data_IF_922758994359
#
_entry.id   IF_922758994359
#
_cell.length_a   1.000
_cell.length_b   1.000
_cell.length_c   1.000
_cell.angle_alpha   90.00
_cell.angle_beta   90.00
_cell.angle_gamma   90.00
#
_symmetry.space_group_name_H-M   'P 1'
#
loop_
_entity.id
_entity.type
_entity.pdbx_description
1 polymer ?
#
# COMPACT_ATOMS: atom_id res chain seq x y z
N UNK A 1 36.86 56.03 18.59
CA UNK A 1 34.84 55.52 18.29
C UNK A 1 35.13 54.66 17.63
N UNK A 2 34.82 53.30 19.02
CA UNK A 2 34.60 52.26 18.96
C UNK A 2 32.85 51.60 18.18
N UNK A 3 32.64 51.24 17.46
CA UNK A 3 31.26 50.61 17.31
C UNK A 3 31.56 49.02 17.36
N UNK A 4 30.77 48.38 18.20
CA UNK A 4 30.11 46.89 18.73
C UNK A 4 29.06 46.82 17.67
N UNK A 5 29.60 46.23 17.17
CA UNK A 5 28.36 45.14 16.67
C UNK A 5 27.76 43.83 17.56
N UNK A 6 26.95 44.77 17.89
CA UNK A 6 25.70 43.17 18.48
C UNK A 6 25.32 42.30 17.81
N UNK A 7 25.55 40.96 17.68
CA UNK A 7 25.27 40.01 17.09
C UNK A 7 23.79 39.25 17.83
N UNK A 8 22.75 39.37 17.54
CA UNK A 8 21.69 38.58 18.05
C UNK A 8 21.48 37.70 17.61
N UNK A 9 21.89 36.66 18.11
CA UNK A 9 21.69 35.33 17.72
C UNK A 9 20.23 34.90 17.80
N UNK A 10 18.93 34.70 16.97
CA UNK A 10 17.89 34.13 16.62
C UNK A 10 17.85 32.63 17.29
N UNK A 11 17.64 31.88 18.21
CA UNK A 11 17.05 30.72 18.52
C UNK A 11 16.20 29.95 18.09
N UNK A 12 16.42 29.44 17.16
CA UNK A 12 15.17 28.90 16.12
C UNK A 12 15.51 27.23 17.28
N UNK A 13 14.55 27.93 17.99
CA UNK A 13 13.93 26.38 18.73
C UNK A 13 13.33 25.12 17.50
N UNK A 14 14.09 24.14 17.88
CA UNK A 14 13.42 22.86 16.58
C UNK A 14 12.39 22.49 17.27
N UNK A 15 11.41 22.59 16.86
CA UNK A 15 10.01 22.50 17.70
C UNK A 15 10.12 20.80 16.82
N UNK A 16 10.03 19.72 17.89
CA UNK A 16 9.99 18.45 17.57
C UNK A 16 8.41 18.01 16.92
N UNK A 17 8.41 18.04 15.93
CA UNK A 17 7.15 17.85 14.65
C UNK A 17 7.00 16.00 14.84
N UNK A 18 5.92 16.06 16.27
CA UNK A 18 5.49 14.97 16.43
C UNK A 18 5.09 14.91 15.60
N UNK A 19 5.07 13.77 14.70
CA UNK A 19 4.21 12.92 13.54
C UNK A 19 2.93 12.88 13.96
N UNK A 20 1.95 13.24 13.79
CA UNK A 20 0.39 12.85 13.99
C UNK A 20 0.61 11.18 13.56
N UNK A 21 0.14 10.81 15.08
CA UNK A 21 -0.07 9.43 14.33
C UNK A 21 -1.20 8.85 14.01
N UNK A 22 -1.04 8.60 12.64
CA UNK A 22 -2.09 8.16 11.37
C UNK A 22 -3.23 7.52 12.34
N UNK A 23 -3.93 7.11 12.30
CA UNK A 23 -5.38 6.08 12.86
C UNK A 23 -5.97 5.86 11.87
N UNK A 24 -6.24 4.58 11.57
CA UNK A 24 -6.88 3.49 10.67
C UNK A 24 -8.19 3.63 11.42
N UNK A 25 -8.46 3.93 9.70
CA UNK A 25 -10.66 4.07 9.76
C UNK A 25 -10.82 2.97 10.52
N UNK A 26 -11.86 3.06 11.50
CA UNK A 26 -12.81 2.12 12.09
C UNK A 26 -12.88 0.38 11.30
N UNK A 27 -13.26 0.37 10.02
CA UNK A 27 -13.40 -0.49 9.40
C UNK A 27 -12.27 -0.92 9.19
N UNK A 28 -10.98 -0.66 9.07
CA UNK A 28 -9.63 -1.76 8.77
C UNK A 28 -9.63 -2.52 9.39
N UNK A 29 -9.02 -3.45 9.04
CA UNK A 29 -9.23 -5.09 9.30
C UNK A 29 -7.61 -5.28 9.48
N UNK A 30 -7.30 -5.58 11.16
CA UNK A 30 -6.09 -5.98 11.51
C UNK A 30 -5.32 -6.97 10.73
N UNK A 31 -4.46 -7.07 10.47
CA UNK A 31 -3.31 -8.52 10.24
C UNK A 31 -1.81 -8.56 10.20
N UNK A 32 -1.42 -8.79 10.93
CA UNK A 32 0.50 -9.53 11.20
C UNK A 32 0.60 -7.43 11.65
N UNK A 33 -0.12 -6.68 12.37
CA UNK A 33 -0.03 -5.30 13.44
C UNK A 33 0.01 -4.70 12.08
N UNK A 34 -0.01 -4.36 10.70
CA UNK A 34 -0.85 -3.39 10.37
C UNK A 34 -2.24 -3.70 10.26
N UNK A 35 -3.00 -2.94 9.41
CA UNK A 35 -4.54 -2.64 9.41
C UNK A 35 -4.67 -2.45 7.71
N UNK A 36 -5.77 -2.70 7.19
CA UNK A 36 -5.73 -3.06 5.67
C UNK A 36 -7.63 -2.60 5.53
N UNK A 37 -8.05 -1.88 4.52
CA UNK A 37 -9.35 -2.05 4.09
C UNK A 37 -9.18 -1.79 2.40
N UNK A 38 -10.61 -2.57 1.85
CA UNK A 38 -10.33 -2.75 0.69
C UNK A 38 -11.44 -1.61 0.16
N UNK A 39 -11.39 -1.07 -0.59
CA UNK A 39 -12.49 0.23 -1.73
C UNK A 39 -12.46 -0.76 -3.05
N UNK A 40 -14.06 -1.39 -3.10
CA UNK A 40 -14.22 -2.32 -4.17
C UNK A 40 -15.20 -1.09 -4.74
N UNK A 41 -15.45 -1.31 -6.08
CA UNK A 41 -16.43 -1.01 -7.09
C UNK A 41 -15.98 0.41 -7.51
N UNK A 42 -14.64 0.52 -7.58
CA UNK A 42 -14.58 1.64 -8.13
C UNK A 42 -13.92 1.73 -9.62
N UNK A 43 -13.66 2.65 -10.71
CA UNK A 43 -13.10 2.67 -11.38
C UNK A 43 -11.99 3.60 -11.38
N UNK A 44 -11.15 3.86 -10.58
CA UNK A 44 -9.58 4.46 -10.20
C UNK A 44 -8.42 4.09 -11.44
N UNK A 45 -8.19 4.92 -11.65
CA UNK A 45 -6.30 5.11 -12.09
C UNK A 45 -5.64 4.04 -10.57
N UNK A 46 -4.39 4.27 -11.14
CA UNK A 46 -3.96 3.65 -9.90
C UNK A 46 -2.98 4.80 -9.16
N UNK A 47 -2.92 5.97 -10.04
CA UNK A 47 -2.24 7.46 -9.16
C UNK A 47 -3.50 8.11 -8.08
N UNK A 48 -4.88 7.73 -8.70
CA UNK A 48 -6.24 8.10 -7.96
C UNK A 48 -6.40 6.81 -6.86
N UNK A 49 -5.97 5.62 -7.02
CA UNK A 49 -5.92 4.56 -5.81
C UNK A 49 -4.61 4.92 -4.58
N UNK A 50 -3.67 5.40 -5.12
CA UNK A 50 -2.74 6.01 -4.65
C UNK A 50 -2.89 7.23 -3.58
N UNK A 51 -2.97 7.82 -4.22
CA UNK A 51 -3.70 9.70 -3.52
C UNK A 51 -4.93 9.25 -2.97
N UNK A 52 -6.13 8.80 -3.06
CA UNK A 52 -7.07 7.82 -1.79
C UNK A 52 -6.54 7.45 -0.63
N UNK A 53 -5.38 6.50 -0.67
CA UNK A 53 -5.05 6.11 0.19
C UNK A 53 -4.21 6.77 1.40
N UNK A 54 -3.25 7.34 0.41
CA UNK A 54 -2.90 8.85 1.15
C UNK A 54 -3.62 9.71 1.51
N UNK A 55 -4.30 10.29 1.69
CA UNK A 55 -5.31 11.12 2.16
C UNK A 55 -5.99 10.77 3.29
N UNK A 56 -6.31 9.07 3.54
CA UNK A 56 -6.56 8.69 4.39
C UNK A 56 -5.22 8.45 5.51
N UNK A 57 -4.22 8.84 5.32
CA UNK A 57 -2.86 8.60 6.03
C UNK A 57 -2.50 7.27 5.81
N UNK A 58 -2.92 6.38 5.09
CA UNK A 58 -2.11 5.16 4.93
C UNK A 58 -1.16 5.46 3.75
N UNK A 59 -1.41 3.31 3.02
CA UNK A 59 -0.56 3.60 1.56
C UNK A 59 -1.11 2.98 0.46
N UNK A 60 -1.30 3.03 -0.53
CA UNK A 60 -1.76 1.45 -1.38
C UNK A 60 -0.77 0.39 -0.93
N UNK A 61 -1.70 -0.70 -0.72
CA UNK A 61 -1.15 -2.18 -0.58
C UNK A 61 0.00 -2.70 -1.33
N UNK A 62 0.96 -2.99 -0.37
CA UNK A 62 1.80 -3.90 -0.71
C UNK A 62 1.91 -4.95 -0.31
N UNK A 63 2.48 -6.18 -1.03
CA UNK A 63 2.57 -7.26 -0.45
C UNK A 63 3.76 -8.02 -0.41
N UNK A 64 4.26 -8.32 0.70
CA UNK A 64 6.12 -8.59 1.25
C UNK A 64 6.05 -10.24 1.61
N UNK A 65 4.91 -10.87 2.10
CA UNK A 65 4.59 -12.36 2.33
C UNK A 65 3.31 -12.89 1.29
N UNK A 66 3.96 -14.61 1.26
CA UNK A 66 2.44 -15.38 0.72
C UNK A 66 1.25 -14.94 1.75
N UNK A 67 1.36 -14.84 2.78
CA UNK A 67 0.03 -14.79 3.80
C UNK A 67 -0.46 -13.58 3.70
N UNK A 68 0.15 -12.69 3.85
CA UNK A 68 -0.42 -11.48 3.07
C UNK A 68 -1.14 -10.99 1.80
N UNK A 69 -0.37 -11.71 0.53
CA UNK A 69 -0.98 -11.64 -0.38
C UNK A 69 -2.30 -12.75 -0.19
N UNK A 70 -2.26 -13.46 0.75
CA UNK A 70 -4.17 -14.19 0.34
C UNK A 70 -4.70 -13.77 1.03
N UNK A 71 -4.27 -12.83 2.11
CA UNK A 71 -5.14 -12.02 3.22
C UNK A 71 -6.01 -10.85 2.44
N UNK A 72 -4.69 -10.52 1.47
CA UNK A 72 -5.87 -9.40 0.72
C UNK A 72 -6.23 -9.83 -0.52
N UNK A 73 -6.05 -11.20 -1.53
CA UNK A 73 -7.12 -11.55 -1.99
C UNK A 73 -8.23 -11.96 -1.54
N UNK A 74 -8.25 -12.19 -0.27
CA UNK A 74 -9.56 -12.60 0.15
C UNK A 74 -10.68 -11.16 0.28
N UNK A 75 -9.65 -10.01 0.82
CA UNK A 75 -10.80 -8.53 0.34
C UNK A 75 -11.06 -8.29 -0.84
N UNK A 76 -10.40 -8.71 -1.66
CA UNK A 76 -10.68 -8.22 -3.34
C UNK A 76 -12.28 -8.95 -3.69
N UNK A 77 -12.92 -9.86 -2.64
CA UNK A 77 -14.09 -9.95 -3.28
C UNK A 77 -14.36 -11.05 -4.52
N UNK A 78 -12.85 -11.56 -5.02
CA UNK A 78 -12.95 -12.18 -6.67
C UNK A 78 -12.35 -10.94 -7.51
N UNK A 79 -12.32 -9.81 -6.82
CA UNK A 79 -11.87 -8.57 -8.17
C UNK A 79 -10.63 -8.42 -8.21
N UNK A 80 -10.03 -7.72 -9.48
CA UNK A 80 -9.17 -7.75 -9.70
C UNK A 80 -8.66 -5.94 -9.43
N UNK A 81 -7.82 -6.00 -8.07
CA UNK A 81 -7.47 -4.79 -7.68
C UNK A 81 -6.11 -4.47 -7.73
N UNK A 82 -5.61 -2.61 -7.77
CA UNK A 82 -4.48 -2.16 -7.54
C UNK A 82 -3.63 -2.57 -6.14
N UNK A 83 -2.40 -2.84 -6.66
CA UNK A 83 -1.39 -3.18 -5.55
C UNK A 83 -0.12 -1.90 -5.67
N UNK A 84 0.40 -1.09 -4.52
CA UNK A 84 1.25 -0.20 -4.86
C UNK A 84 2.67 -0.59 -5.70
N UNK A 85 2.61 -1.84 -6.27
CA UNK A 85 3.80 -1.72 -7.41
C UNK A 85 4.01 -0.80 -8.60
N UNK A 86 5.08 -0.45 -8.68
CA UNK A 86 5.14 0.01 -10.28
C UNK A 86 6.67 -0.38 -10.56
N UNK A 87 7.17 -0.41 -12.05
CA UNK A 87 8.38 -0.11 -12.61
C UNK A 87 8.29 0.93 -13.80
N UNK A 88 7.72 1.84 -13.05
CA UNK A 88 7.34 3.19 -14.84
C UNK A 88 8.75 4.13 -14.05
N UNK A 89 9.12 3.96 -13.35
CA UNK A 89 10.66 4.62 -13.47
C UNK A 89 12.12 3.81 -14.01
N UNK A 90 11.67 2.34 -14.24
CA UNK A 90 12.81 2.09 -15.07
C UNK A 90 12.47 0.55 -15.22
N UNK A 91 11.89 0.40 -16.72
CA UNK A 91 11.22 -0.74 -16.88
C UNK A 91 12.29 -2.05 -16.98
N UNK A 92 11.22 -3.41 -15.94
CA UNK A 92 11.60 -4.35 -15.40
C UNK A 92 11.91 -3.99 -13.74
N UNK A 93 12.17 -3.20 -13.37
CA UNK A 93 12.69 -2.83 -11.91
C UNK A 93 11.50 -2.90 -11.16
N UNK A 94 10.76 -3.74 -11.02
CA UNK A 94 9.58 -3.36 -9.95
C UNK A 94 9.95 -2.61 -8.71
N UNK A 95 9.30 -1.69 -8.26
CA UNK A 95 9.72 -1.25 -6.77
C UNK A 95 7.82 -0.86 -6.38
N UNK A 96 7.89 -1.49 -5.01
CA UNK A 96 6.88 -0.85 -3.75
C UNK A 96 6.94 0.94 -3.80
N UNK A 97 5.63 1.52 -4.16
CA UNK A 97 5.84 2.45 -4.03
C UNK A 97 6.12 3.73 -2.55
N UNK A 98 5.43 2.75 -1.35
CA UNK A 98 6.53 2.93 0.17
C UNK A 98 7.89 2.69 0.28
N UNK A 99 8.19 2.34 -0.78
CA UNK A 99 9.58 2.42 -0.56
C UNK A 99 10.50 1.24 0.30
N UNK A 100 9.33 0.12 0.00
CA UNK A 100 10.19 -1.41 0.92
C UNK A 100 10.75 -2.38 -0.48
N UNK A 101 11.11 -3.60 0.06
CA UNK A 101 12.02 -3.84 -0.85
C UNK A 101 10.91 -4.82 -1.43
N UNK A 102 11.11 -4.80 -2.92
CA UNK A 102 10.11 -5.67 -3.66
C UNK A 102 11.17 -7.02 -3.80
N UNK A 103 10.47 -8.00 -2.73
CA UNK A 103 11.30 -9.16 -2.64
C UNK A 103 10.36 -10.30 -3.24
N UNK A 104 8.96 -10.54 -2.74
CA UNK A 104 8.00 -11.50 -3.15
C UNK A 104 7.90 -10.75 -4.61
N UNK A 105 7.38 -12.12 -5.59
CA UNK A 105 7.53 -12.05 -6.56
C UNK A 105 6.25 -13.44 -7.18
N UNK A 106 4.88 -12.83 -7.33
CA UNK A 106 3.57 -13.85 -7.23
C UNK A 106 2.99 -13.40 -8.67
N UNK A 107 3.87 -13.52 -9.86
CA UNK A 107 3.54 -13.26 -11.14
C UNK A 107 2.79 -14.33 -11.48
N UNK A 108 1.70 -14.09 -12.67
CA UNK A 108 0.86 -14.64 -13.13
C UNK A 108 2.06 -15.48 -14.14
N UNK A 109 1.44 -16.83 -14.98
CA UNK A 109 1.92 -17.03 -16.00
C UNK A 109 2.46 -15.87 -17.14
N UNK A 110 3.34 -15.78 -17.74
CA UNK A 110 3.79 -15.34 -18.55
C UNK A 110 3.84 -13.12 -18.20
N UNK A 111 3.97 -13.25 -17.07
CA UNK A 111 4.17 -12.13 -16.29
C UNK A 111 5.25 -11.58 -15.60
N UNK A 112 5.95 -10.34 -15.51
CA UNK A 112 5.25 -8.76 -16.18
C UNK A 112 5.08 -9.17 -17.46
N UNK A 113 4.37 -8.55 -18.48
CA UNK A 113 4.77 -8.99 -19.77
C UNK A 113 5.54 -7.86 -20.72
N UNK A 114 6.53 -7.38 -19.99
CA UNK A 114 7.36 -6.60 -20.73
C UNK A 114 7.19 -5.46 -22.01
N UNK A 115 5.17 -5.25 -21.61
CA UNK A 115 4.71 -4.44 -22.72
C UNK A 115 4.76 -2.68 -22.19
N UNK A 116 5.50 -1.99 -23.15
CA UNK A 116 5.86 -0.60 -23.09
C UNK A 116 4.68 -0.32 -22.43
N UNK A 117 4.48 0.58 -21.16
CA UNK A 117 3.46 1.22 -20.55
C UNK A 117 2.64 0.70 -19.80
N UNK A 118 2.92 -0.46 -19.50
CA UNK A 118 2.02 -1.38 -18.56
C UNK A 118 3.16 -1.70 -17.33
N UNK A 119 2.87 -0.53 -16.72
CA UNK A 119 4.10 -0.28 -15.60
C UNK A 119 3.13 -0.16 -13.63
N UNK A 120 1.68 -0.92 -13.77
CA UNK A 120 1.45 -0.95 -12.51
C UNK A 120 0.95 -1.98 -12.28
N UNK A 121 0.94 -2.53 -11.44
CA UNK A 121 0.80 -3.98 -10.72
C UNK A 121 -0.33 -4.01 -10.19
N UNK A 122 -1.50 -4.98 -10.63
CA UNK A 122 -2.37 -5.53 -10.23
C UNK A 122 -2.31 -6.60 -9.28
N UNK A 123 -3.47 -7.81 -8.31
CA UNK A 123 -3.73 -8.32 -8.25
C UNK A 123 -4.96 -9.30 -8.37
N UNK A 124 -5.00 -10.26 -9.20
CA UNK A 124 -6.58 -10.82 -9.72
C UNK A 124 -6.84 -11.82 -8.33
N UNK A 125 -8.20 -11.14 -7.83
CA UNK A 125 -8.93 -11.88 -6.31
C UNK A 125 -9.52 -13.03 -6.60
N UNK A 126 -8.98 -13.51 -7.82
CA UNK A 126 -9.63 -15.40 -7.82
C UNK A 126 -8.77 -16.25 -7.88
N UNK A 127 -7.34 -15.99 -8.10
CA UNK A 127 -6.29 -17.02 -7.87
C UNK A 127 -5.32 -15.88 -7.46
N UNK A 128 -4.90 -14.90 -7.29
CA UNK A 128 -4.33 -14.24 -5.89
C UNK A 128 -2.67 -13.73 -6.84
N UNK A 129 -2.98 -14.22 -8.33
CA UNK A 129 -1.85 -14.08 -8.80
C UNK A 129 -1.59 -12.39 -9.36
N UNK A 130 -0.36 -11.98 -9.55
CA UNK A 130 -0.23 -10.73 -10.25
C UNK A 130 0.09 -10.25 -11.58
N UNK A 131 -0.24 -9.11 -12.07
CA UNK A 131 -0.12 -9.21 -13.38
C UNK A 131 -0.02 -7.55 -13.49
N UNK A 132 0.93 -7.17 -14.71
CA UNK A 132 1.28 -5.68 -15.07
C UNK A 132 0.07 -5.14 -15.80
N UNK A 133 -0.02 -4.09 -16.01
CA UNK A 133 -1.30 -3.15 -16.59
C UNK A 133 -0.69 -1.78 -16.82
N UNK A 134 -1.29 -1.11 -17.91
CA UNK A 134 -1.46 -0.11 -17.71
C UNK A 134 -2.14 1.40 -16.20
N UNK A 135 -1.58 2.48 -15.80
CA UNK A 135 -2.31 3.28 -15.05
C UNK A 135 -3.70 3.23 -14.71
N UNK A 136 -4.64 2.96 -16.32
CA UNK A 136 -6.20 2.59 -16.21
C UNK A 136 -6.23 1.71 -17.00
N UNK A 137 -7.08 0.79 -16.19
CA UNK A 137 -7.85 -0.25 -16.84
C UNK A 137 -8.96 -1.31 -16.42
N UNK A 138 -10.00 -0.15 -17.26
CA UNK A 138 -11.35 -0.48 -16.80
C UNK A 138 -11.80 -2.27 -16.13
N UNK A 139 -10.95 -3.04 -16.23
CA UNK A 139 -10.81 -4.41 -15.59
C UNK A 139 -10.58 -4.14 -13.82
N UNK A 140 -9.75 -3.15 -13.65
CA UNK A 140 -9.06 -2.81 -12.26
C UNK A 140 -10.78 -2.48 -11.39
N UNK A 141 -10.76 -3.22 -10.41
CA UNK A 141 -12.71 -3.03 -9.77
C UNK A 141 -12.22 -2.33 -8.33
N UNK A 142 -11.10 -2.13 -8.02
CA UNK A 142 -10.80 -1.43 -6.43
C UNK A 142 -9.16 -1.77 -6.23
N UNK A 143 -8.77 -0.72 -5.04
CA UNK A 143 -7.46 -1.29 -4.28
C UNK A 143 -8.26 -0.99 -2.58
N UNK A 144 -6.74 -1.49 -2.35
CA UNK A 144 -6.39 -1.90 -0.52
C UNK A 144 -5.40 -0.75 -0.48
N UNK A 145 -5.90 0.10 1.16
CA UNK A 145 -5.34 0.61 1.24
C UNK A 145 -4.45 0.17 2.47
N UNK A 146 -3.23 0.30 3.12
CA UNK A 146 -2.61 -0.56 4.06
C UNK A 146 -1.92 0.89 5.11
N UNK A 147 -2.34 0.68 6.29
CA UNK A 147 -1.98 1.46 7.76
C UNK A 147 -0.92 0.64 8.32
N UNK A 148 -0.09 1.07 8.58
CA UNK A 148 1.42 0.44 9.33
C UNK A 148 1.26 0.88 10.64
N UNK A 149 0.95 -0.14 11.11
CA UNK A 149 0.63 -0.70 13.10
C UNK A 149 2.36 -0.05 13.49
N UNK A 150 2.16 0.01 14.41
CA UNK A 150 3.25 0.42 15.91
C UNK A 150 3.85 -0.64 16.06
N UNK A 151 3.41 -1.65 16.30
CA UNK A 151 4.01 -3.06 16.40
C UNK A 151 4.63 -3.46 16.25
N UNK A 152 5.81 -4.47 16.73
CA UNK A 152 7.52 -4.73 16.42
C UNK A 152 7.02 -5.33 15.61
N UNK A 153 7.55 -6.03 14.70
CA UNK A 153 8.13 -6.76 13.28
C UNK A 153 7.75 -8.58 13.86
N UNK A 154 8.38 -8.77 15.24
CA UNK A 154 8.29 -9.69 15.95
C UNK A 154 7.14 -10.09 16.35
N UNK A 155 5.95 -10.04 16.44
CA UNK A 155 5.07 -10.02 17.26
C UNK A 155 4.45 -11.19 16.16
N UNK A 156 4.49 -12.33 16.09
CA UNK A 156 4.33 -13.73 15.72
C UNK A 156 3.04 -13.60 15.48
N UNK A 157 2.07 -14.25 14.36
CA UNK A 157 0.78 -14.36 14.45
C UNK A 157 0.40 -14.45 15.75
N UNK A 158 -0.51 -14.22 16.51
CA UNK A 158 -1.75 -14.35 17.34
C UNK A 158 -2.22 -14.41 16.52
N UNK A 159 -2.81 -16.00 16.13
CA UNK A 159 -3.42 -16.63 15.96
C UNK A 159 -5.29 -16.32 16.05
N UNK A 160 -5.39 -15.24 16.06
CA UNK A 160 -6.59 -14.36 16.21
C UNK A 160 -7.10 -14.16 14.88
N UNK A 161 -8.01 -15.18 15.10
CA UNK A 161 -9.06 -15.09 14.01
C UNK A 161 -9.74 -14.60 12.84
N UNK A 162 -9.03 -15.73 12.15
CA UNK A 162 -8.98 -15.90 10.57
C UNK A 162 -10.35 -16.56 10.87
N UNK A 163 -11.63 -15.47 11.07
CA UNK A 163 -13.24 -15.99 11.07
C UNK A 163 -13.67 -14.87 9.81
N UNK A 164 -14.12 -16.18 8.75
CA UNK A 164 -14.49 -15.22 7.14
C UNK A 164 -15.59 -14.67 7.64
N UNK A 165 -16.25 -13.43 6.90
CA UNK A 165 -17.10 -12.54 7.08
C UNK A 165 -18.12 -13.58 6.63
N UNK A 166 -19.03 -13.88 7.35
CA UNK A 166 -20.45 -14.72 6.94
C UNK A 166 -21.36 -14.12 6.23
N UNK A 167 -21.55 -14.57 5.14
CA UNK A 167 -22.22 -14.85 3.50
C UNK A 167 -23.47 -14.00 4.09
N UNK A 168 -23.32 -12.70 3.33
CA UNK A 168 -23.97 -11.79 3.30
C UNK A 168 -25.81 -12.75 2.93
N UNK A 169 -26.52 -12.86 3.82
CA UNK A 169 -28.14 -13.00 3.18
C UNK A 169 -28.46 -12.34 2.37
#
# INVERSE_FOLDING_TARGET
MRFALICSGLLIAAGSVHAAKVTPPKEAVPFRGNHYKAFLDTNSTWWEAKFACEDLGGALVVVTTPEENEFIRRMTKGKLIWLGGTDEFEEGKWTWDNGEKFVLKNWAKGQPSATQGYNFLVLNGVDGKWKDTTDFSGKVKGYVCEWKGTAPKDAGPKDAELKPPAPAK
#
